data_IF_693517839780
#
_entry.id   IF_693517839780
#
_cell.length_a   1.000
_cell.length_b   1.000
_cell.length_c   1.000
_cell.angle_alpha   90.00
_cell.angle_beta   90.00
_cell.angle_gamma   90.00
#
_symmetry.space_group_name_H-M   'P 1'
#
loop_
_entity.id
_entity.type
_entity.pdbx_description
1 polymer ?
#
# COMPACT_ATOMS: atom_id res chain seq x y z
N UNK A 1 -10.62 2.29 52.36
CA UNK A 1 -9.45 2.60 50.99
C UNK A 1 -9.80 2.59 49.63
N UNK A 2 -9.99 3.40 49.10
CA UNK A 2 -10.77 4.10 47.66
C UNK A 2 -10.20 2.93 46.73
N UNK A 3 -11.03 3.22 45.56
CA UNK A 3 -10.50 1.85 44.48
C UNK A 3 -10.15 2.98 43.03
N UNK A 4 -9.94 2.26 42.40
CA UNK A 4 -9.40 2.46 41.41
C UNK A 4 -10.11 1.89 39.94
N UNK A 5 -10.65 2.56 39.03
CA UNK A 5 -11.53 2.39 37.79
C UNK A 5 -10.80 1.05 36.82
N UNK A 6 -10.91 -0.04 36.37
CA UNK A 6 -10.48 -0.94 35.59
C UNK A 6 -9.46 -0.68 34.25
N UNK A 7 -9.77 0.24 33.31
CA UNK A 7 -9.07 0.65 32.32
C UNK A 7 -8.67 1.58 32.55
N UNK A 8 -9.15 2.59 33.08
CA UNK A 8 -8.72 4.07 33.30
C UNK A 8 -7.85 4.49 34.64
N UNK A 9 -7.69 3.45 35.58
CA UNK A 9 -7.20 3.62 37.07
C UNK A 9 -7.69 4.93 37.24
N UNK A 10 -8.82 5.36 37.34
CA UNK A 10 -9.76 6.62 37.48
C UNK A 10 -9.87 6.18 39.11
N UNK A 11 -9.60 7.62 40.22
CA UNK A 11 -9.90 6.94 41.63
C UNK A 11 -11.39 7.34 41.90
N UNK A 12 -11.73 6.46 42.41
CA UNK A 12 -13.26 6.12 43.09
C UNK A 12 -13.11 6.09 44.40
N UNK A 13 -14.21 6.96 45.88
CA UNK A 13 -14.06 6.26 47.06
C UNK A 13 -14.96 4.55 46.84
N UNK A 14 -14.54 4.02 48.28
CA UNK A 14 -15.09 2.50 48.63
C UNK A 14 -15.99 3.06 49.68
N UNK A 15 -17.41 2.84 49.42
CA UNK A 15 -18.31 2.83 50.32
C UNK A 15 -18.06 2.05 51.50
N UNK A 16 -17.35 1.15 51.48
CA UNK A 16 -16.88 -0.27 52.56
C UNK A 16 -16.12 -0.08 53.06
N UNK A 17 -15.12 0.90 53.14
CA UNK A 17 -13.90 1.29 53.32
C UNK A 17 -13.32 2.27 53.60
N UNK A 18 -13.65 3.54 53.27
CA UNK A 18 -13.65 4.72 53.83
C UNK A 18 -14.94 5.64 54.33
N UNK A 19 -14.47 6.33 55.58
CA UNK A 19 -15.12 6.77 56.62
C UNK A 19 -15.60 8.08 56.06
N UNK A 20 -17.11 8.03 55.41
CA UNK A 20 -17.73 9.79 54.96
C UNK A 20 -18.02 10.57 56.12
N UNK A 21 -18.18 10.07 57.59
CA UNK A 21 -18.18 10.95 58.60
C UNK A 21 -16.59 12.07 59.22
N UNK A 22 -15.49 11.49 58.51
CA UNK A 22 -13.77 12.08 58.42
C UNK A 22 -13.57 12.15 57.23
N UNK A 23 -13.87 12.05 56.06
CA UNK A 23 -13.75 12.02 54.99
C UNK A 23 -13.87 13.62 53.84
N UNK A 24 -13.12 14.30 54.13
CA UNK A 24 -13.31 15.91 53.34
C UNK A 24 -12.78 15.23 51.98
N UNK A 25 -13.93 15.69 50.58
CA UNK A 25 -13.75 15.41 49.71
C UNK A 25 -12.61 16.59 49.17
N UNK A 26 -11.93 15.52 48.71
CA UNK A 26 -10.77 15.91 47.74
C UNK A 26 -10.66 16.13 45.96
N UNK A 27 -11.18 17.63 46.19
CA UNK A 27 -11.71 18.16 44.97
C UNK A 27 -10.21 17.53 43.46
N UNK A 28 -9.01 17.70 44.00
CA UNK A 28 -8.04 17.30 42.72
C UNK A 28 -8.08 16.10 42.76
N UNK A 29 -8.14 15.18 43.65
CA UNK A 29 -7.91 13.62 43.40
C UNK A 29 -9.23 13.24 42.70
N UNK A 30 -10.18 13.64 43.40
CA UNK A 30 -11.55 13.15 42.63
C UNK A 30 -12.27 13.72 41.52
N UNK A 31 -11.47 14.97 40.93
CA UNK A 31 -12.20 15.47 39.69
C UNK A 31 -10.88 15.72 38.60
N UNK A 32 -9.57 16.68 39.08
CA UNK A 32 -8.89 16.88 38.22
C UNK A 32 -7.89 16.31 37.67
N UNK A 33 -7.51 15.38 38.61
CA UNK A 33 -6.34 14.00 38.32
C UNK A 33 -7.63 12.84 37.18
N UNK A 34 -9.21 13.16 37.53
CA UNK A 34 -9.57 12.15 36.63
C UNK A 34 -10.00 11.93 35.53
N UNK A 35 -10.09 13.68 35.31
CA UNK A 35 -10.35 14.73 34.45
C UNK A 35 -9.30 14.70 33.69
N UNK A 36 -7.95 14.79 34.01
CA UNK A 36 -6.73 14.78 32.91
C UNK A 36 -6.28 13.51 32.81
N UNK A 37 -6.57 12.45 33.38
CA UNK A 37 -6.50 11.07 32.96
C UNK A 37 -7.31 10.36 31.58
N UNK A 38 -8.45 11.19 31.61
CA UNK A 38 -9.55 11.09 30.86
C UNK A 38 -9.37 11.96 29.67
N UNK A 39 -8.50 13.10 29.55
CA UNK A 39 -8.41 13.97 28.73
C UNK A 39 -7.44 13.18 27.86
N UNK A 40 -5.90 12.84 28.84
CA UNK A 40 -5.06 12.01 27.84
C UNK A 40 -5.44 10.87 27.03
N UNK A 41 -6.25 9.60 27.61
CA UNK A 41 -6.56 8.61 27.20
C UNK A 41 -7.69 8.98 25.52
N UNK A 42 -8.01 10.16 25.75
CA UNK A 42 -8.58 10.14 25.12
C UNK A 42 -7.89 11.31 23.52
N UNK A 43 -6.95 11.64 23.80
CA UNK A 43 -5.80 12.14 22.95
C UNK A 43 -5.02 10.70 22.37
N UNK A 44 -4.53 9.71 23.58
CA UNK A 44 -3.73 8.82 22.46
C UNK A 44 -5.14 8.30 22.07
N UNK A 45 -6.08 7.71 22.21
CA UNK A 45 -7.04 6.91 21.63
C UNK A 45 -7.33 7.13 20.33
N UNK A 46 -7.47 9.14 20.20
CA UNK A 46 -7.67 9.49 18.36
C UNK A 46 -6.09 9.35 18.08
N UNK A 47 -4.96 9.65 18.53
CA UNK A 47 -4.08 9.34 18.04
C UNK A 47 -3.77 7.98 17.50
N UNK A 48 -3.87 6.96 18.09
CA UNK A 48 -3.95 5.73 17.31
C UNK A 48 -4.97 5.48 16.78
N UNK A 49 -6.38 5.86 16.92
CA UNK A 49 -7.49 5.72 15.29
C UNK A 49 -7.05 6.05 14.04
N UNK A 50 -5.98 7.49 14.57
CA UNK A 50 -5.13 8.22 13.35
C UNK A 50 -4.73 7.28 11.82
N UNK A 51 -3.88 6.88 13.50
CA UNK A 51 -2.89 6.15 12.36
C UNK A 51 -2.70 4.89 12.03
N UNK A 52 -4.33 4.02 12.75
CA UNK A 52 -4.53 2.92 12.20
C UNK A 52 -5.71 3.22 10.68
N UNK A 53 -6.36 4.37 10.69
CA UNK A 53 -6.69 4.73 9.55
C UNK A 53 -6.17 5.22 8.34
N UNK A 54 -5.16 6.01 8.79
CA UNK A 54 -3.67 6.21 7.49
C UNK A 54 -3.16 4.49 7.22
N UNK A 55 -3.38 3.50 8.02
CA UNK A 55 -2.56 1.92 7.78
C UNK A 55 -3.75 1.34 6.80
N UNK A 56 -5.27 1.30 6.71
CA UNK A 56 -5.98 1.49 6.69
C UNK A 56 -6.18 1.34 4.79
N UNK A 57 -6.15 2.76 4.69
CA UNK A 57 -6.19 3.02 3.43
C UNK A 57 -4.75 2.87 2.63
N UNK A 58 -3.58 2.74 3.47
CA UNK A 58 -2.24 2.30 2.55
C UNK A 58 -2.84 0.53 1.92
N UNK A 59 -2.95 0.08 2.96
CA UNK A 59 -3.20 -0.87 2.58
C UNK A 59 -4.44 -1.91 1.49
N UNK A 60 -5.19 -0.83 1.84
CA UNK A 60 -6.58 -0.63 0.59
C UNK A 60 -6.05 -0.28 -0.67
N UNK A 61 -5.14 0.16 -0.47
CA UNK A 61 -4.29 0.99 -1.98
C UNK A 61 -3.54 -0.29 -2.50
N UNK A 62 -2.64 -1.24 -2.04
CA UNK A 62 -1.61 -1.92 -1.69
C UNK A 62 -2.30 -3.23 -2.92
N UNK A 63 -3.90 -3.58 -2.03
CA UNK A 63 -4.55 -4.70 -2.08
C UNK A 63 -5.04 -4.54 -3.58
N UNK A 64 -5.13 -2.99 -4.09
CA UNK A 64 -6.32 -2.94 -5.11
C UNK A 64 -5.24 -3.06 -6.64
N UNK A 65 -4.17 -2.38 -6.28
CA UNK A 65 -2.65 -2.46 -7.11
C UNK A 65 -2.59 -4.36 -7.31
N UNK A 66 -2.67 -4.92 -6.46
CA UNK A 66 -2.08 -6.30 -6.70
C UNK A 66 -3.41 -7.34 -7.52
N UNK A 67 -4.51 -6.67 -7.52
CA UNK A 67 -5.72 -7.21 -7.98
C UNK A 67 -5.71 -6.99 -9.37
N UNK A 68 -5.30 -6.02 -9.55
CA UNK A 68 -5.23 -5.10 -11.03
C UNK A 68 -4.03 -5.59 -11.66
N UNK A 69 -2.77 -5.93 -11.06
CA UNK A 69 -2.00 -6.78 -11.37
C UNK A 69 -2.35 -8.61 -11.82
N UNK A 70 -3.14 -9.36 -11.11
CA UNK A 70 -3.64 -10.53 -11.11
C UNK A 70 -4.54 -10.43 -12.22
N UNK A 71 -5.68 -9.23 -12.73
CA UNK A 71 -6.37 -9.60 -13.38
C UNK A 71 -6.75 -10.18 -14.89
N UNK A 72 -6.40 -10.78 -15.65
CA UNK A 72 -6.95 -12.02 -16.67
C UNK A 72 -6.69 -10.50 -17.60
N UNK A 73 -5.82 -9.78 -18.48
CA UNK A 73 -6.02 -9.00 -19.55
C UNK A 73 -6.07 -9.85 -20.68
N UNK A 74 -7.09 -8.87 -21.31
CA UNK A 74 -7.30 -9.16 -23.15
C UNK A 74 -5.75 -9.12 -23.65
N UNK A 75 -4.77 -9.47 -24.64
CA UNK A 75 -3.83 -9.85 -24.94
C UNK A 75 -3.71 -9.66 -26.54
N UNK A 76 -3.20 -8.20 -27.25
CA UNK A 76 -3.13 -8.03 -28.65
C UNK A 76 -1.55 -7.86 -28.93
N UNK A 77 -1.20 -8.60 -29.94
CA UNK A 77 -0.10 -8.27 -31.03
C UNK A 77 -0.23 -7.94 -31.88
N UNK A 78 0.79 -6.73 -32.16
CA UNK A 78 0.72 -5.67 -33.07
C UNK A 78 2.30 -6.03 -33.61
N UNK A 79 2.10 -5.64 -34.79
CA UNK A 79 3.63 -5.25 -35.57
C UNK A 79 4.64 -6.01 -35.49
N UNK A 80 3.80 -7.32 -36.43
CA UNK A 80 4.65 -8.60 -36.22
C UNK A 80 5.87 -7.88 -37.59
N UNK A 81 7.01 -8.33 -37.45
CA UNK A 81 8.12 -8.42 -38.16
C UNK A 81 8.34 -9.22 -39.60
N UNK A 82 9.44 -9.23 -40.37
CA UNK A 82 9.78 -10.39 -41.73
C UNK A 82 10.33 -11.71 -40.79
N UNK A 83 10.82 -11.79 -39.14
CA UNK A 83 11.28 -12.77 -38.94
C UNK A 83 10.11 -13.61 -38.15
N UNK A 84 8.86 -12.46 -38.18
CA UNK A 84 7.67 -13.64 -37.33
C UNK A 84 7.39 -12.57 -36.13
N UNK A 85 8.17 -12.28 -35.29
CA UNK A 85 8.33 -10.90 -34.27
C UNK A 85 6.95 -10.25 -33.88
N UNK A 86 6.49 -10.41 -33.13
CA UNK A 86 5.99 -9.44 -32.94
C UNK A 86 6.44 -8.35 -31.90
N UNK A 87 6.59 -7.11 -32.34
CA UNK A 87 7.41 -5.96 -31.51
C UNK A 87 6.18 -4.98 -30.77
N UNK A 88 5.07 -5.31 -30.59
CA UNK A 88 3.85 -4.34 -29.75
C UNK A 88 3.40 -5.39 -29.45
N UNK A 89 2.61 -5.61 -28.23
CA UNK A 89 1.78 -6.53 -27.29
C UNK A 89 1.09 -5.14 -26.40
N UNK A 90 0.13 -4.86 -26.45
CA UNK A 90 -0.94 -4.35 -25.92
C UNK A 90 -1.36 -5.49 -25.02
N UNK A 91 -2.21 -4.79 -23.35
CA UNK A 91 -2.81 -5.26 -22.53
C UNK A 91 -4.05 -4.30 -22.20
N UNK A 92 -5.23 -4.89 -22.21
CA UNK A 92 -6.38 -4.07 -21.75
C UNK A 92 -7.41 -5.04 -20.55
N UNK A 93 -7.89 -4.37 -20.15
CA UNK A 93 -8.90 -4.63 -18.86
C UNK A 93 -9.97 -5.35 -19.55
N UNK A 94 -11.04 -6.02 -18.59
CA UNK A 94 -12.34 -6.15 -19.44
C UNK A 94 -13.27 -5.49 -20.04
N UNK A 95 -12.83 -4.12 -19.82
CA UNK A 95 -13.55 -2.81 -19.67
C UNK A 95 -12.87 -2.51 -21.25
N UNK A 96 -11.93 -3.22 -22.01
CA UNK A 96 -11.16 -2.47 -23.08
C UNK A 96 -10.53 -1.11 -22.59
N UNK A 97 -10.29 -1.09 -21.50
CA UNK A 97 -9.37 0.19 -21.36
C UNK A 97 -7.84 -0.73 -21.49
N UNK A 98 -7.06 0.02 -22.03
CA UNK A 98 -5.27 -0.46 -22.47
C UNK A 98 -4.63 -0.01 -20.94
N UNK A 99 -4.21 -0.30 -20.46
CA UNK A 99 -3.22 -0.64 -19.41
C UNK A 99 -2.07 -1.42 -18.89
N UNK A 100 -1.43 -2.09 -19.87
CA UNK A 100 0.26 -2.01 -20.22
C UNK A 100 0.35 -2.13 -21.70
N UNK A 101 1.40 -1.82 -21.69
CA UNK A 101 1.95 -2.04 -23.83
C UNK A 101 3.63 -2.43 -23.45
N UNK A 102 3.87 -3.71 -24.04
CA UNK A 102 5.22 -3.74 -24.07
C UNK A 102 5.80 -3.75 -25.37
N UNK A 103 7.02 -2.82 -26.03
CA UNK A 103 6.83 -3.07 -27.25
C UNK A 103 8.73 -2.84 -27.25
N UNK A 104 9.27 -3.82 -28.21
CA UNK A 104 10.81 -3.92 -28.46
C UNK A 104 11.30 -3.56 -29.42
N UNK A 105 12.10 -2.99 -29.53
CA UNK A 105 13.45 -1.93 -30.46
C UNK A 105 14.96 -2.17 -30.44
N UNK A 106 15.78 -1.41 -31.23
CA UNK A 106 16.87 -1.62 -31.49
C UNK A 106 17.54 -3.19 -31.80
N UNK A 107 16.53 -3.37 -33.14
CA UNK A 107 17.08 -4.85 -33.70
C UNK A 107 18.47 -4.58 -34.19
N UNK A 108 19.37 -5.61 -33.82
CA UNK A 108 21.01 -6.02 -34.27
C UNK A 108 20.97 -6.27 -35.86
N UNK A 109 21.56 -6.51 -36.43
CA UNK A 109 22.06 -7.22 -37.29
C UNK A 109 21.24 -8.54 -38.07
N UNK A 110 21.06 -9.53 -36.70
CA UNK A 110 20.74 -10.67 -36.61
C UNK A 110 19.36 -10.49 -36.63
N UNK A 111 18.46 -9.55 -36.20
CA UNK A 111 17.26 -9.31 -35.91
C UNK A 111 17.12 -9.44 -34.52
N UNK A 112 17.77 -9.30 -33.71
CA UNK A 112 17.79 -9.73 -32.12
C UNK A 112 17.47 -8.54 -31.82
N UNK A 113 16.15 -7.77 -30.82
CA UNK A 113 15.98 -6.81 -30.30
C UNK A 113 16.65 -6.44 -29.29
N UNK A 114 17.04 -5.62 -29.22
CA UNK A 114 18.24 -5.20 -27.95
C UNK A 114 17.61 -4.43 -26.79
N UNK A 115 15.85 -3.79 -26.99
CA UNK A 115 15.58 -3.20 -25.82
C UNK A 115 13.99 -3.73 -25.77
N UNK A 116 13.90 -3.57 -24.55
CA UNK A 116 11.99 -3.59 -24.13
C UNK A 116 11.88 -2.12 -23.49
N UNK A 117 10.51 -1.86 -24.37
CA UNK A 117 9.90 -0.73 -22.73
C UNK A 117 8.40 -1.37 -22.28
N UNK A 118 8.75 -0.83 -21.12
CA UNK A 118 7.08 -1.37 -20.81
C UNK A 118 6.62 0.00 -20.41
N UNK A 119 5.09 0.40 -20.83
CA UNK A 119 4.36 0.93 -20.30
C UNK A 119 3.21 0.76 -19.19
N UNK A 120 2.98 1.28 -18.37
CA UNK A 120 1.98 0.73 -17.44
C UNK A 120 1.44 2.02 -17.23
N UNK A 121 -0.25 1.97 -17.51
CA UNK A 121 -1.24 3.01 -16.78
C UNK A 121 -2.07 2.20 -15.78
N UNK A 122 -2.05 3.24 -14.82
CA UNK A 122 -2.46 2.76 -13.15
C UNK A 122 -3.32 3.63 -12.95
N UNK A 123 -4.64 3.58 -12.63
CA UNK A 123 -5.20 4.85 -12.46
C UNK A 123 -5.20 5.73 -13.22
N UNK A 124 -4.20 7.17 -12.44
CA UNK A 124 -3.81 8.65 -12.70
C UNK A 124 -2.48 8.46 -13.17
N UNK A 125 -1.70 7.29 -12.80
CA UNK A 125 -0.11 6.98 -12.75
C UNK A 125 -0.10 6.35 -13.80
N UNK A 126 1.22 7.22 -14.55
CA UNK A 126 1.75 5.78 -15.59
C UNK A 126 3.40 6.04 -15.86
N UNK A 127 3.87 4.86 -15.92
CA UNK A 127 5.26 4.77 -15.60
C UNK A 127 5.78 4.29 -17.14
N UNK A 128 6.82 4.46 -17.78
CA UNK A 128 7.64 3.61 -18.32
C UNK A 128 8.76 2.91 -17.40
N UNK A 129 9.02 1.89 -17.81
CA UNK A 129 10.35 1.03 -17.41
C UNK A 129 10.97 0.17 -18.77
N UNK A 130 12.34 0.71 -18.57
CA UNK A 130 13.53 0.42 -20.08
C UNK A 130 13.93 -0.97 -19.75
N UNK A 131 14.21 -2.17 -20.60
CA UNK A 131 14.93 -3.01 -20.32
C UNK A 131 16.38 -3.24 -21.35
N UNK A 132 17.60 -3.32 -21.10
CA UNK A 132 18.23 -4.00 -21.97
C UNK A 132 17.93 -5.60 -22.59
N UNK A 133 17.98 -6.16 -23.45
CA UNK A 133 17.64 -7.65 -23.73
C UNK A 133 18.86 -8.00 -24.16
N UNK A 134 19.78 -9.37 -23.47
CA UNK A 134 20.80 -9.74 -23.58
C UNK A 134 20.52 -11.07 -23.71
N UNK A 135 21.27 -11.51 -24.88
CA UNK A 135 20.89 -12.78 -25.70
C UNK A 135 22.66 -13.44 -25.55
N UNK A 136 22.64 -14.58 -25.73
CA UNK A 136 23.93 -15.32 -26.27
C UNK A 136 24.42 -15.77 -27.31
N UNK A 137 25.56 -16.29 -27.14
CA UNK A 137 26.09 -16.47 -28.74
C UNK A 137 25.08 -17.55 -30.04
N UNK A 138 24.14 -18.22 -29.36
CA UNK A 138 23.41 -19.24 -30.06
C UNK A 138 22.10 -18.36 -30.57
N UNK A 139 21.64 -16.80 -30.13
CA UNK A 139 21.03 -16.52 -29.87
C UNK A 139 19.68 -16.28 -29.01
N UNK A 140 19.83 -17.10 -27.70
CA UNK A 140 18.86 -17.28 -27.22
C UNK A 140 18.54 -16.30 -26.14
N UNK A 141 17.39 -15.59 -25.58
CA UNK A 141 17.54 -14.64 -24.65
C UNK A 141 17.70 -15.08 -23.26
N UNK A 142 18.81 -14.24 -22.54
CA UNK A 142 19.54 -14.88 -21.48
C UNK A 142 18.83 -13.85 -20.04
N UNK A 143 18.92 -12.43 -20.39
CA UNK A 143 19.12 -11.70 -19.41
C UNK A 143 17.89 -10.63 -19.80
N UNK A 144 17.07 -9.59 -18.93
CA UNK A 144 16.92 -8.62 -19.26
C UNK A 144 16.91 -7.80 -18.02
N UNK A 145 18.20 -6.79 -18.41
CA UNK A 145 18.50 -6.10 -17.46
C UNK A 145 17.32 -4.45 -17.64
N UNK A 146 17.19 -4.05 -16.08
CA UNK A 146 16.52 -3.23 -15.95
C UNK A 146 17.49 -2.03 -16.40
N UNK A 147 16.98 -0.63 -17.00
CA UNK A 147 17.63 0.94 -17.33
C UNK A 147 17.00 1.30 -16.80
N UNK A 148 17.59 2.07 -15.37
CA UNK A 148 17.32 3.31 -14.49
C UNK A 148 17.36 4.26 -15.08
#
# INVERSE_FOLDING_TARGET
>A
MSKETENLKLFKYDPETDDFNTTTFNIKQCLNNNWDKIDLYCEDTQKEITDLKEKDKIQDEEIQKILWQLQFCRLVRQDKDSNGIFRHIDYYTPSNKLVFQSYVSNANSEGLYQQQDIFIWYKDKNSKISFKLIYDADGDLIERRFIA
#
